data_IF_103356730783
#
_entry.id   IF_103356730783
#
_cell.length_a   1.000
_cell.length_b   1.000
_cell.length_c   1.000
_cell.angle_alpha   90.00
_cell.angle_beta   90.00
_cell.angle_gamma   90.00
#
_symmetry.space_group_name_H-M   'P 1'
#
loop_
_entity.id
_entity.type
_entity.pdbx_description
1 polymer ?
#
# COMPACT_ATOMS: atom_id res chain seq x y z
N UNK A 1 13.90 12.74 -11.19
CA UNK A 1 13.15 12.71 -10.23
C UNK A 1 13.65 12.77 -8.93
N UNK A 2 13.46 14.02 -8.39
CA UNK A 2 13.47 13.71 -6.85
C UNK A 2 12.47 13.59 -5.51
N UNK A 3 12.74 13.23 -4.21
CA UNK A 3 12.19 13.05 -2.99
C UNK A 3 11.36 13.36 -3.00
N UNK A 4 10.87 14.48 -3.39
CA UNK A 4 9.47 15.34 -3.54
C UNK A 4 8.51 14.84 -4.59
N UNK A 5 9.11 14.46 -6.07
CA UNK A 5 8.26 13.97 -6.71
C UNK A 5 8.25 12.38 -6.54
N UNK A 6 9.27 11.57 -5.53
CA UNK A 6 8.67 10.30 -5.55
C UNK A 6 7.82 10.59 -4.27
N UNK A 7 7.45 10.73 -3.36
CA UNK A 7 6.74 10.53 -2.08
C UNK A 7 5.31 11.25 -2.49
N UNK A 8 4.92 12.32 -3.90
CA UNK A 8 4.12 12.85 -4.29
C UNK A 8 3.59 11.80 -5.23
N UNK A 9 4.33 10.72 -5.98
CA UNK A 9 3.83 9.74 -7.01
C UNK A 9 3.23 8.76 -6.01
N UNK A 10 3.91 8.30 -4.50
CA UNK A 10 3.19 7.43 -4.14
C UNK A 10 1.64 7.73 -3.16
N UNK A 11 1.90 9.16 -2.70
CA UNK A 11 0.41 9.62 -1.97
C UNK A 11 -0.58 9.50 -3.29
N UNK A 12 -0.52 9.85 -4.61
CA UNK A 12 -1.27 9.61 -5.37
C UNK A 12 -1.90 8.74 -5.80
N UNK A 13 -0.89 7.45 -5.75
CA UNK A 13 -1.16 6.15 -6.28
C UNK A 13 -1.99 5.80 -4.57
N UNK A 14 -2.03 5.88 -3.59
CA UNK A 14 -2.30 5.88 -2.56
C UNK A 14 -3.66 6.25 -1.90
N UNK A 15 -3.94 7.66 -2.48
CA UNK A 15 -5.27 7.95 -2.80
C UNK A 15 -6.15 7.56 -3.83
N UNK A 16 -5.52 7.05 -5.05
CA UNK A 16 -6.34 6.41 -5.87
C UNK A 16 -7.15 5.16 -5.02
N UNK A 17 -5.95 4.26 -4.53
CA UNK A 17 -6.33 3.10 -3.94
C UNK A 17 -7.44 3.34 -2.52
N UNK A 18 -7.41 4.19 -1.94
CA UNK A 18 -8.03 4.41 -0.80
C UNK A 18 -9.45 6.02 -1.32
N UNK A 19 -9.70 6.16 -2.32
CA UNK A 19 -10.66 6.96 -2.35
C UNK A 19 -10.45 7.89 -1.94
N UNK A 20 -9.31 8.58 -1.66
CA UNK A 20 -9.45 10.08 -1.15
C UNK A 20 -8.72 10.94 -2.13
N UNK A 21 -8.17 12.22 -1.57
CA UNK A 21 -7.41 12.74 -2.24
C UNK A 21 -5.93 13.16 -1.70
N UNK A 22 -4.82 13.08 -2.41
CA UNK A 22 -3.46 13.22 -2.22
C UNK A 22 -2.92 14.24 -0.84
N UNK A 23 -3.89 15.07 -0.44
CA UNK A 23 -3.67 16.16 0.14
C UNK A 23 -3.82 15.97 1.70
N UNK A 24 -4.57 14.73 1.82
CA UNK A 24 -5.05 14.23 2.80
C UNK A 24 -4.45 13.17 3.93
N UNK A 25 -3.48 13.02 3.28
CA UNK A 25 -2.01 12.45 3.59
C UNK A 25 -1.12 13.46 4.84
N UNK A 26 -1.18 14.55 4.28
CA UNK A 26 -0.64 15.73 4.83
C UNK A 26 -1.40 16.99 5.84
N UNK A 27 -3.10 16.60 6.24
CA UNK A 27 -3.52 17.46 7.03
C UNK A 27 -3.25 17.13 8.48
N UNK A 28 -3.75 17.87 9.48
CA UNK A 28 -3.44 17.87 11.05
C UNK A 28 -4.15 17.21 11.91
N UNK A 29 -4.95 16.08 10.92
CA UNK A 29 -6.10 15.64 11.44
C UNK A 29 -6.13 14.17 10.88
N UNK A 30 -6.70 12.78 11.35
CA UNK A 30 -7.11 11.87 10.97
C UNK A 30 -8.38 12.54 9.71
N UNK A 31 -8.36 11.43 8.66
CA UNK A 31 -9.86 11.36 7.70
C UNK A 31 -10.12 10.28 7.61
N UNK A 32 -11.42 10.12 7.25
CA UNK A 32 -12.06 8.43 7.58
C UNK A 32 -12.78 8.76 5.79
N UNK A 33 -12.59 7.83 5.02
CA UNK A 33 -13.32 8.07 3.70
C UNK A 33 -14.27 6.92 3.39
N UNK A 34 -15.53 6.71 2.62
CA UNK A 34 -15.44 5.61 2.41
C UNK A 34 -15.19 4.71 1.71
N UNK A 35 -15.22 3.14 1.99
CA UNK A 35 -14.29 2.39 1.14
C UNK A 35 -14.93 1.83 -0.43
N UNK A 36 -14.29 2.31 -0.82
CA UNK A 36 -14.57 1.87 -2.60
C UNK A 36 -13.53 1.55 -3.64
N UNK A 37 -13.84 0.87 -4.89
CA UNK A 37 -12.83 0.39 -5.28
C UNK A 37 -13.16 1.09 -6.83
N UNK A 38 -11.77 2.26 -6.82
CA UNK A 38 -11.36 2.45 -8.20
C UNK A 38 -10.62 1.96 -8.80
N UNK A 39 -10.97 1.68 -10.62
CA UNK A 39 -10.75 1.27 -11.28
C UNK A 39 -9.11 1.42 -11.37
N UNK A 40 -8.31 2.17 -11.44
CA UNK A 40 -7.15 2.97 -11.14
C UNK A 40 -6.05 2.18 -10.35
N UNK A 41 -6.87 2.22 -8.87
CA UNK A 41 -6.53 1.45 -7.75
C UNK A 41 -5.40 0.25 -8.49
N UNK A 42 -4.57 -0.33 -7.62
CA UNK A 42 -3.66 -1.37 -7.55
C UNK A 42 -4.40 -2.45 -7.29
N UNK A 43 -3.93 -3.37 -8.60
CA UNK A 43 -5.22 -4.63 -9.04
C UNK A 43 -4.90 -5.78 -7.82
N UNK A 44 -4.02 -5.45 -7.16
CA UNK A 44 -3.93 -7.00 -6.38
C UNK A 44 -4.67 -6.74 -4.47
N UNK A 45 -4.91 -5.20 -4.91
CA UNK A 45 -5.63 -5.05 -3.54
C UNK A 45 -7.33 -5.51 -3.25
N UNK A 46 -7.74 -6.15 -4.20
CA UNK A 46 -8.89 -6.46 -4.73
C UNK A 46 -10.12 -5.75 -3.51
N UNK A 47 -9.97 -4.40 -3.86
CA UNK A 47 -10.85 -3.76 -3.38
C UNK A 47 -12.40 -3.72 -3.91
N UNK A 48 -13.22 -3.26 -2.55
CA UNK A 48 -13.10 -2.57 -1.72
C UNK A 48 -12.58 -3.39 -0.30
N UNK A 49 -11.76 -2.92 0.44
CA UNK A 49 -11.40 -3.16 1.65
C UNK A 49 -12.94 -2.86 2.65
N UNK A 50 -13.42 -3.52 4.27
CA UNK A 50 -13.80 -3.16 5.08
C UNK A 50 -13.26 -2.01 6.08
N UNK A 51 -11.59 -2.07 6.22
CA UNK A 51 -10.82 -1.22 6.66
C UNK A 51 -9.70 -1.42 5.90
N UNK A 52 -9.17 -0.29 5.55
CA UNK A 52 -7.66 0.30 5.19
C UNK A 52 -7.16 1.49 5.70
N UNK A 53 -5.98 1.36 6.76
CA UNK A 53 -5.07 2.50 7.19
C UNK A 53 -4.09 2.90 6.71
N UNK A 54 -4.00 4.25 5.99
CA UNK A 54 -2.60 4.84 5.83
C UNK A 54 -2.06 5.76 6.41
N UNK A 55 -0.88 5.90 6.85
CA UNK A 55 -0.31 7.06 6.85
C UNK A 55 1.14 7.18 6.62
N UNK A 56 1.48 8.46 6.20
CA UNK A 56 2.84 9.31 5.43
C UNK A 56 3.00 9.92 6.93
N UNK A 57 2.93 9.34 8.10
CA UNK A 57 3.66 9.90 9.15
C UNK A 57 2.86 11.17 9.96
N UNK A 58 2.31 11.94 8.89
CA UNK A 58 1.61 12.92 10.05
C UNK A 58 0.27 12.81 10.26
N UNK A 59 -0.89 11.96 9.82
CA UNK A 59 -1.71 11.54 9.96
C UNK A 59 -2.59 9.92 9.16
N UNK A 60 -3.08 9.46 9.49
CA UNK A 60 -4.22 8.36 8.93
C UNK A 60 -5.43 8.48 8.31
N UNK A 61 -5.01 8.53 6.93
CA UNK A 61 -6.33 7.86 6.05
C UNK A 61 -6.91 6.94 6.59
N UNK A 62 -7.88 6.90 6.59
CA UNK A 62 -9.22 5.31 6.62
C UNK A 62 -9.71 5.45 5.46
N UNK A 63 -9.73 4.65 5.10
CA UNK A 63 -10.76 3.76 3.99
C UNK A 63 -11.61 2.96 4.39
N UNK A 64 -12.97 3.06 4.71
CA UNK A 64 -13.80 2.15 5.75
C UNK A 64 -15.14 1.62 5.13
N UNK A 65 -15.73 0.73 5.22
CA UNK A 65 -16.91 0.52 5.14
C UNK A 65 -18.16 1.27 6.52
N UNK A 66 -18.51 2.37 5.81
CA UNK A 66 -18.74 3.20 6.98
C UNK A 66 -19.87 2.53 7.69
N UNK A 67 -20.47 1.15 7.77
CA UNK A 67 -21.11 0.50 9.26
C UNK A 67 -19.78 0.61 10.53
N UNK A 68 -18.60 0.33 9.67
CA UNK A 68 -17.32 0.24 10.77
C UNK A 68 -17.04 1.77 11.13
N UNK A 69 -17.65 2.97 10.94
CA UNK A 69 -16.88 4.13 10.87
C UNK A 69 -16.46 4.41 12.23
N UNK A 70 -17.76 4.44 12.99
CA UNK A 70 -17.47 4.67 14.54
C UNK A 70 -16.06 3.69 15.52
N UNK A 71 -15.87 2.63 14.84
CA UNK A 71 -14.91 1.51 15.37
C UNK A 71 -13.30 2.22 15.26
N UNK A 72 -13.49 2.55 13.63
CA UNK A 72 -12.15 2.95 13.44
C UNK A 72 -11.62 4.31 13.81
N UNK A 73 -12.66 5.84 14.02
CA UNK A 73 -12.33 6.70 14.42
C UNK A 73 -12.12 7.03 15.97
N UNK A 74 -12.68 5.82 16.27
CA UNK A 74 -12.08 5.77 18.00
C UNK A 74 -10.67 5.53 18.05
N UNK A 75 -10.35 4.20 17.08
CA UNK A 75 -9.26 3.70 17.29
C UNK A 75 -7.85 4.42 16.74
N UNK A 76 -8.36 5.26 15.68
CA UNK A 76 -7.22 6.09 14.87
C UNK A 76 -7.17 7.44 16.09
N UNK A 77 -8.16 8.03 16.51
CA UNK A 77 -7.77 9.25 17.29
C UNK A 77 -7.35 8.82 18.69
N UNK A 78 -7.51 7.45 19.11
CA UNK A 78 -6.82 7.14 20.52
C UNK A 78 -4.96 7.16 20.77
N UNK A 79 -4.45 7.07 19.68
CA UNK A 79 -3.18 6.75 19.47
C UNK A 79 -2.43 7.90 18.63
N UNK A 80 -1.17 8.42 18.66
CA UNK A 80 -0.63 9.05 17.75
C UNK A 80 -0.18 8.32 16.44
N UNK A 81 -0.18 8.83 15.44
CA UNK A 81 -0.28 8.12 14.00
C UNK A 81 1.03 6.83 14.11
N UNK A 82 2.07 6.71 14.63
CA UNK A 82 3.16 5.85 14.13
C UNK A 82 2.49 4.86 15.74
N UNK A 83 1.88 5.19 16.57
CA UNK A 83 1.45 3.48 17.63
C UNK A 83 0.43 2.95 16.98
N UNK A 84 -0.85 3.53 15.69
CA UNK A 84 -1.28 2.94 15.41
C UNK A 84 -1.25 1.35 14.68
N UNK A 85 -0.07 1.55 14.23
CA UNK A 85 0.37 0.75 13.64
C UNK A 85 1.28 -0.32 14.56
N UNK A 86 1.81 -0.26 15.36
CA UNK A 86 2.40 -0.90 16.60
C UNK A 86 1.50 -2.62 16.91
N UNK A 87 1.93 -3.44 17.11
CA UNK A 87 1.00 -4.77 17.94
C UNK A 87 0.51 -4.89 18.78
N UNK A 88 0.85 -3.69 19.43
CA UNK A 88 -0.21 -3.95 21.25
C UNK A 88 -1.61 -2.74 20.86
N UNK A 89 -1.25 -1.57 19.83
CA UNK A 89 -2.54 -1.21 19.29
C UNK A 89 -3.42 -1.48 18.60
N UNK A 90 -2.51 -2.42 17.81
CA UNK A 90 -3.00 -3.21 16.23
C UNK A 90 -4.31 -4.42 17.11
N UNK A 91 -4.07 -4.88 18.36
CA UNK A 91 -4.82 -6.13 19.13
C UNK A 91 -6.29 -5.30 19.34
N UNK A 92 -6.28 -3.70 19.57
CA UNK A 92 -7.20 -3.66 20.28
C UNK A 92 -8.13 -2.93 18.90
N UNK A 93 -7.94 -3.06 17.96
CA UNK A 93 -8.88 -2.74 16.33
C UNK A 93 -8.78 -3.92 16.41
N UNK A 94 -7.94 -5.16 16.31
CA UNK A 94 -8.64 -6.66 15.96
C UNK A 94 -9.67 -7.16 16.99
N UNK A 95 -9.79 -6.91 18.25
CA UNK A 95 -10.65 -7.41 19.13
C UNK A 95 -12.18 -6.68 19.17
N UNK A 96 -11.66 -5.35 18.46
CA UNK A 96 -13.19 -4.39 18.07
C UNK A 96 -13.93 -5.37 16.68
N UNK A 97 -13.04 -5.73 15.70
CA UNK A 97 -13.57 -6.21 14.57
C UNK A 97 -13.81 -7.58 15.11
N UNK A 98 -12.90 -8.48 16.08
CA UNK A 98 -13.07 -9.66 16.11
C UNK A 98 -14.39 -10.09 16.82
N UNK A 99 -15.24 -9.44 17.44
CA UNK A 99 -16.62 -9.20 17.73
C UNK A 99 -17.84 -8.98 16.84
N UNK A 100 -17.69 -8.49 14.71
CA UNK A 100 -17.94 -8.78 14.08
C UNK A 100 -17.71 -9.87 13.06
N UNK A 101 -16.74 -10.57 13.79
CA UNK A 101 -16.21 -12.03 12.71
C UNK A 101 -15.28 -11.83 11.82
N UNK A 102 -14.65 -10.33 12.03
CA UNK A 102 -13.32 -10.05 11.51
C UNK A 102 -12.29 -10.01 11.94
N UNK A 103 -10.98 -9.74 11.40
CA UNK A 103 -9.95 -10.14 11.63
C UNK A 103 -8.85 -8.89 10.99
N UNK A 104 -7.64 -8.05 11.37
CA UNK A 104 -6.26 -7.15 10.67
C UNK A 104 -5.85 -8.84 10.04
N UNK A 105 -6.05 -8.68 8.80
CA UNK A 105 -4.79 -9.44 8.12
C UNK A 105 -3.65 -9.09 7.41
N UNK A 106 -3.45 -8.01 7.40
CA UNK A 106 -2.27 -7.73 6.97
C UNK A 106 -1.57 -6.09 7.42
N UNK A 107 -0.57 -6.38 7.18
CA UNK A 107 -0.27 -4.78 7.90
C UNK A 107 1.38 -4.80 7.08
N UNK A 108 2.04 -3.63 6.35
CA UNK A 108 3.30 -3.57 6.03
C UNK A 108 3.32 -2.55 5.76
N UNK A 109 4.91 -2.22 6.17
CA UNK A 109 5.85 -1.19 5.83
C UNK A 109 6.46 -0.91 4.61
N UNK A 110 6.17 0.23 3.70
CA UNK A 110 6.67 0.38 2.67
C UNK A 110 7.86 1.72 2.54
N UNK A 111 9.22 1.09 2.01
CA UNK A 111 10.13 2.03 1.58
C UNK A 111 10.29 3.06 0.55
N UNK A 112 10.47 4.32 0.44
CA UNK A 112 10.15 4.60 -0.58
C UNK A 112 12.08 5.17 -0.54
N UNK A 113 12.87 5.33 -1.83
CA UNK A 113 13.84 5.09 -1.96
C UNK A 113 14.25 6.97 -1.67
N UNK A 114 15.48 7.19 -1.33
CA UNK A 114 16.10 8.78 -0.99
C UNK A 114 17.04 8.55 -2.04
N UNK A 115 16.77 9.96 -2.94
CA UNK A 115 17.95 9.90 -4.09
C UNK A 115 19.30 10.05 -3.98
N UNK A 116 19.62 10.71 -2.55
CA UNK A 116 20.80 10.73 -2.02
C UNK A 116 21.52 10.09 -1.97
N UNK A 117 20.70 8.56 -1.35
CA UNK A 117 21.29 7.59 -0.85
C UNK A 117 21.69 6.44 -1.72
N UNK A 118 21.26 7.02 -3.37
CA UNK A 118 21.49 5.71 -4.22
C UNK A 118 22.34 5.83 -5.02
N UNK A 119 23.41 4.72 -4.75
CA UNK A 119 24.51 4.74 -5.44
C UNK A 119 24.68 3.38 -6.67
N UNK A 120 25.17 4.33 -7.60
CA UNK A 120 25.68 2.96 -8.77
C UNK A 120 26.14 2.08 -8.20
N UNK A 121 25.91 0.63 -8.76
CA UNK A 121 26.27 -0.70 -8.05
C UNK A 121 27.09 -0.86 -9.11
N UNK A 122 28.55 -1.31 -9.41
CA UNK A 122 28.96 -2.48 -10.43
C UNK A 122 28.38 -3.29 -11.12
N UNK A 123 28.04 -3.26 -12.31
CA UNK A 123 27.07 -4.49 -12.78
C UNK A 123 27.74 -4.68 -13.42
N UNK A 124 27.99 -6.53 -13.46
CA UNK A 124 28.28 -7.07 -14.61
C UNK A 124 28.02 -7.55 -15.76
N UNK A 125 26.46 -7.54 -15.92
CA UNK A 125 25.56 -7.65 -16.54
C UNK A 125 25.26 -6.76 -17.47
N UNK A 126 24.43 -6.45 -18.49
CA UNK A 126 23.76 -5.68 -18.89
C UNK A 126 21.85 -6.01 -18.99
N UNK A 127 21.86 -5.06 -17.64
CA UNK A 127 20.39 -4.32 -17.38
C UNK A 127 18.92 -4.73 -18.64
N UNK A 128 18.19 -4.89 -18.50
CA UNK A 128 17.16 -4.41 -19.09
C UNK A 128 15.96 -4.25 -18.54
N UNK A 129 14.97 -3.06 -18.50
CA UNK A 129 13.42 -3.28 -18.18
C UNK A 129 12.68 -3.72 -18.83
N UNK A 130 11.95 -4.57 -18.22
CA UNK A 130 11.09 -5.50 -19.75
C UNK A 130 9.86 -5.25 -19.50
N UNK A 131 8.81 -5.59 -20.41
CA UNK A 131 7.38 -4.93 -20.39
C UNK A 131 6.74 -6.27 -20.82
N UNK A 132 5.03 -6.67 -20.32
CA UNK A 132 4.38 -8.10 -20.24
C UNK A 132 5.00 -8.65 -21.89
N UNK A 133 4.88 -7.83 -22.66
CA UNK A 133 5.44 -8.84 -24.14
C UNK A 133 6.84 -9.17 -24.22
N UNK A 134 7.77 -8.32 -23.51
CA UNK A 134 9.21 -9.18 -23.27
C UNK A 134 9.27 -10.00 -22.54
N UNK A 135 8.60 -10.75 -21.28
CA UNK A 135 8.81 -11.88 -20.37
C UNK A 135 7.20 -12.58 -20.16
N UNK A 136 6.81 -12.47 -21.18
CA UNK A 136 5.09 -13.31 -21.24
C UNK A 136 6.09 -14.75 -21.16
N UNK A 137 6.74 -15.34 -21.92
CA UNK A 137 6.87 -16.80 -22.28
C UNK A 137 8.61 -16.93 -20.88
N UNK A 138 8.69 -16.44 -20.00
CA UNK A 138 9.72 -16.20 -18.96
C UNK A 138 8.84 -16.69 -17.65
N UNK A 139 7.34 -16.61 -17.55
CA UNK A 139 6.74 -17.99 -16.82
C UNK A 139 6.88 -19.17 -16.12
N UNK A 140 8.07 -20.00 -16.12
CA UNK A 140 8.79 -20.55 -16.04
C UNK A 140 8.56 -21.34 -14.01
N UNK A 141 8.89 -22.38 -14.55
CA UNK A 141 9.26 -22.82 -12.51
C UNK A 141 10.32 -22.59 -12.11
N UNK A 142 11.71 -22.29 -12.75
CA UNK A 142 12.89 -21.76 -12.57
C UNK A 142 12.91 -19.96 -11.97
N UNK A 143 11.60 -19.45 -12.90
CA UNK A 143 11.45 -17.96 -12.64
C UNK A 143 10.31 -18.10 -11.53
N UNK A 144 9.82 -18.62 -10.95
CA UNK A 144 8.51 -18.60 -9.98
C UNK A 144 8.83 -17.77 -8.53
N UNK A 145 9.73 -17.72 -8.57
CA UNK A 145 9.68 -16.44 -6.91
C UNK A 145 9.63 -14.90 -7.93
N UNK A 146 10.33 -14.86 -9.15
CA UNK A 146 10.36 -13.28 -9.79
C UNK A 146 8.69 -13.26 -10.76
N UNK A 147 8.24 -14.46 -11.24
CA UNK A 147 7.40 -14.50 -12.05
C UNK A 147 6.27 -15.44 -11.77
N UNK A 148 5.71 -14.85 -11.07
CA UNK A 148 4.46 -16.05 -10.61
C UNK A 148 3.53 -16.15 -11.58
N UNK A 149 3.10 -17.77 -12.09
CA UNK A 149 1.87 -17.37 -13.19
C UNK A 149 0.29 -16.97 -12.40
N UNK A 150 0.44 -17.90 -11.45
CA UNK A 150 -1.24 -16.88 -10.61
C UNK A 150 -1.18 -15.61 -10.44
N UNK A 151 -0.44 -14.64 -10.40
CA UNK A 151 -0.48 -13.47 -10.63
C UNK A 151 0.37 -12.67 -11.71
N UNK A 152 0.39 -13.24 -12.90
CA UNK A 152 0.79 -13.01 -14.30
C UNK A 152 -0.12 -11.22 -15.01
N UNK A 153 -1.15 -11.19 -14.34
CA UNK A 153 -1.79 -10.16 -14.44
C UNK A 153 -1.63 -8.83 -13.79
N UNK A 154 -0.92 -8.98 -13.23
CA UNK A 154 -0.80 -8.45 -12.40
C UNK A 154 1.02 -7.55 -12.01
N UNK A 155 1.68 -8.23 -12.92
CA UNK A 155 3.44 -8.02 -13.41
C UNK A 155 3.20 -6.83 -14.51
N UNK A 156 3.39 -5.56 -14.37
CA UNK A 156 2.96 -4.38 -15.43
C UNK A 156 4.66 -4.61 -15.88
N UNK A 157 6.14 -4.62 -15.14
CA UNK A 157 7.49 -4.60 -16.10
C UNK A 157 8.45 -5.80 -14.78
N UNK A 158 9.46 -6.01 -15.17
CA UNK A 158 10.87 -6.31 -14.46
C UNK A 158 11.92 -6.37 -14.81
N UNK A 159 12.75 -6.23 -14.43
CA UNK A 159 14.23 -6.09 -14.77
C UNK A 159 15.04 -7.69 -15.12
N UNK A 160 15.09 -7.66 -16.66
CA UNK A 160 16.32 -8.81 -16.82
C UNK A 160 17.82 -8.23 -16.70
N UNK A 161 18.69 -9.66 -16.64
CA UNK A 161 20.02 -9.38 -16.70
C UNK A 161 20.41 -10.65 -17.84
#
# INVERSE_FOLDING_TARGET
MNNSQIISTAMAQSATDLGCAPEDFIKDKNIIVESTADPNARKYLKLPFICDLVSYGNNIVASVDMKYKDIVEQYINRFAPEHCFETPSMHILNDAFQAHGMRVCFMAEYFLPRMESLQEQPCRYELKVMYPNDFKDLYLPQWSNALCIDRKDLDVLCVGA
#
